data_IF_891857865569
#
_entry.id   IF_891857865569
#
_cell.length_a   1.000
_cell.length_b   1.000
_cell.length_c   1.000
_cell.angle_alpha   90.00
_cell.angle_beta   90.00
_cell.angle_gamma   90.00
#
_symmetry.space_group_name_H-M   'P 1'
#
loop_
_entity.id
_entity.type
_entity.pdbx_description
1 polymer ?
#
# COMPACT_ATOMS: atom_id res chain seq x y z
N UNK A 1 52.67 -12.11 -1.05
CA UNK A 1 51.55 -13.75 -1.48
C UNK A 1 50.35 -12.09 -1.45
N UNK A 2 50.36 -11.53 -2.38
CA UNK A 2 48.55 -10.96 -2.09
C UNK A 2 47.34 -12.57 -2.51
N UNK A 3 46.56 -11.87 -1.55
CA UNK A 3 45.13 -12.80 -2.31
C UNK A 3 44.15 -11.40 -2.31
N UNK A 4 43.10 -11.66 -2.92
CA UNK A 4 42.70 -10.16 -3.43
C UNK A 4 41.07 -9.94 -2.48
N UNK A 5 40.81 -8.71 -2.13
CA UNK A 5 39.64 -8.11 -2.23
C UNK A 5 38.89 -8.26 -2.81
N UNK A 6 37.71 -9.15 -3.26
CA UNK A 6 36.69 -9.46 -3.90
C UNK A 6 35.61 -8.27 -2.94
N UNK A 7 35.24 -7.05 -3.57
CA UNK A 7 34.06 -6.80 -4.27
C UNK A 7 32.73 -6.66 -3.58
N UNK A 8 33.03 -5.38 -3.16
CA UNK A 8 32.16 -4.48 -2.32
C UNK A 8 30.85 -4.49 -3.92
N UNK A 9 29.47 -4.92 -3.06
CA UNK A 9 28.78 -4.82 -4.31
C UNK A 9 28.04 -3.54 -3.71
N UNK A 10 27.94 -2.40 -4.26
CA UNK A 10 27.15 -1.04 -4.26
C UNK A 10 25.87 -1.61 -4.32
N UNK A 11 25.10 -0.92 -3.24
CA UNK A 11 23.92 -1.24 -3.26
C UNK A 11 23.22 0.10 -3.30
N UNK A 12 23.42 0.99 -4.20
CA UNK A 12 23.02 2.31 -4.43
C UNK A 12 22.11 2.15 -5.80
N UNK A 13 20.95 1.04 -5.53
CA UNK A 13 20.21 1.86 -6.47
C UNK A 13 18.83 1.17 -6.32
N UNK A 14 18.10 1.70 -5.29
CA UNK A 14 16.58 1.30 -4.87
C UNK A 14 16.42 2.10 -3.35
N UNK A 15 16.33 3.23 -3.92
CA UNK A 15 15.83 4.27 -2.57
C UNK A 15 14.13 4.29 -2.70
N UNK A 16 13.90 3.16 -2.62
CA UNK A 16 12.00 2.99 -2.03
C UNK A 16 12.21 3.78 -0.39
N UNK A 17 11.62 5.48 -0.14
CA UNK A 17 11.48 5.57 1.06
C UNK A 17 10.72 4.62 2.27
N UNK A 18 11.61 3.80 3.00
CA UNK A 18 11.48 3.08 4.23
C UNK A 18 9.83 3.30 4.36
N UNK A 19 8.79 4.09 4.65
CA UNK A 19 7.78 4.34 4.61
C UNK A 19 6.68 3.73 3.65
N UNK A 20 7.44 3.42 2.37
CA UNK A 20 6.85 2.82 1.14
C UNK A 20 6.85 1.01 1.30
N UNK A 21 8.39 1.07 1.79
CA UNK A 21 8.54 -0.66 2.07
C UNK A 21 7.69 -1.31 3.27
N UNK A 22 7.11 -0.38 4.41
CA UNK A 22 6.31 -0.83 5.19
C UNK A 22 5.32 -1.01 4.81
N UNK A 23 4.44 0.19 3.77
CA UNK A 23 3.47 0.05 2.84
C UNK A 23 3.23 -0.87 2.54
N UNK A 24 4.15 -1.34 1.47
CA UNK A 24 4.71 -2.03 0.22
C UNK A 24 4.25 -3.63 0.99
N UNK A 25 5.04 -3.78 2.30
CA UNK A 25 4.91 -5.73 2.25
C UNK A 25 3.66 -5.41 3.01
N UNK A 26 2.74 -4.45 3.48
CA UNK A 26 1.98 -4.71 3.99
C UNK A 26 0.26 -4.47 2.50
N UNK A 27 0.86 -4.66 1.23
CA UNK A 27 -0.28 -4.12 0.70
C UNK A 27 -0.20 -5.35 -0.48
N UNK A 28 0.63 -5.94 0.07
CA UNK A 28 1.18 -7.40 -1.17
C UNK A 28 0.69 -8.67 -0.74
N UNK A 29 0.29 -8.57 0.43
CA UNK A 29 -0.53 -9.94 0.84
C UNK A 29 -1.75 -10.01 1.61
N UNK A 30 -3.15 -9.64 0.52
CA UNK A 30 -4.19 -9.82 0.52
C UNK A 30 -4.93 -10.68 1.01
N UNK A 31 -5.47 -11.08 2.02
CA UNK A 31 -6.77 -12.11 2.24
C UNK A 31 -7.66 -11.94 2.62
N UNK A 32 -9.14 -12.41 2.72
CA UNK A 32 -10.27 -12.58 3.65
C UNK A 32 -10.93 -13.45 3.99
N UNK A 33 -12.10 -13.76 5.00
CA UNK A 33 -12.83 -14.72 5.07
C UNK A 33 -14.40 -14.54 4.90
N UNK A 34 -14.58 -15.32 4.83
CA UNK A 34 -16.94 -15.10 4.74
C UNK A 34 -17.22 -15.16 6.07
N UNK A 35 -18.14 -14.60 6.81
CA UNK A 35 -18.92 -14.56 7.45
C UNK A 35 -20.28 -14.48 7.29
N UNK A 36 -21.04 -15.21 7.29
CA UNK A 36 -22.53 -15.46 7.07
C UNK A 36 -22.71 -14.68 5.65
N UNK A 37 -22.14 -14.88 5.04
CA UNK A 37 -21.74 -14.01 3.61
C UNK A 37 -21.66 -12.25 3.50
N UNK A 38 -20.81 -12.07 4.58
CA UNK A 38 -20.24 -10.96 4.85
C UNK A 38 -18.71 -11.24 4.73
N UNK A 39 -18.27 -10.41 3.55
CA UNK A 39 -16.56 -10.37 3.26
C UNK A 39 -15.62 -9.42 4.28
N UNK A 40 -15.34 -10.26 5.11
CA UNK A 40 -14.02 -9.56 6.28
C UNK A 40 -12.61 -9.69 5.38
N UNK A 41 -12.23 -8.47 5.17
CA UNK A 41 -10.62 -8.34 4.95
C UNK A 41 -9.71 -8.57 5.89
N UNK A 42 -8.59 -9.41 4.94
CA UNK A 42 -7.32 -9.66 6.07
C UNK A 42 -5.80 -9.46 5.53
N UNK A 43 -5.06 -9.63 6.42
CA UNK A 43 -3.81 -9.61 5.64
C UNK A 43 -3.01 -11.07 6.21
N UNK A 44 -1.79 -10.99 5.62
CA UNK A 44 -1.15 -11.92 6.52
C UNK A 44 0.47 -11.68 6.33
N UNK A 45 1.08 -12.56 6.92
CA UNK A 45 2.55 -12.79 7.36
C UNK A 45 3.16 -14.28 7.65
N UNK A 46 4.06 -14.30 7.86
CA UNK A 46 4.82 -15.58 7.67
C UNK A 46 5.09 -15.59 10.05
N UNK A 47 4.77 -16.87 10.55
CA UNK A 47 5.20 -16.93 12.00
C UNK A 47 5.44 -18.15 12.14
N UNK A 48 6.45 -18.56 13.45
CA UNK A 48 6.23 -19.67 13.66
C UNK A 48 4.99 -20.12 14.65
N UNK A 49 4.59 -21.25 14.82
CA UNK A 49 3.52 -21.82 15.65
C UNK A 49 4.47 -23.08 16.48
N UNK A 50 4.87 -22.69 17.74
CA UNK A 50 5.17 -23.91 18.63
C UNK A 50 3.97 -24.76 19.02
N UNK A 51 4.46 -26.05 18.41
CA UNK A 51 3.41 -27.23 18.72
C UNK A 51 4.37 -28.62 19.07
N UNK A 52 4.43 -28.76 20.74
CA UNK A 52 4.97 -29.91 21.25
C UNK A 52 6.52 -29.67 21.13
N UNK A 53 7.65 -30.05 20.79
CA UNK A 53 8.90 -29.94 20.39
C UNK A 53 9.31 -29.35 18.78
N UNK A 54 8.43 -28.70 18.42
CA UNK A 54 8.58 -28.42 16.91
C UNK A 54 8.45 -26.94 16.61
N UNK A 55 8.91 -26.15 15.96
CA UNK A 55 8.60 -24.90 15.64
C UNK A 55 8.15 -25.16 14.07
N UNK A 56 6.90 -24.75 13.79
CA UNK A 56 6.33 -24.91 12.10
C UNK A 56 6.42 -23.72 11.52
N UNK A 57 6.61 -23.32 10.84
CA UNK A 57 6.42 -22.04 9.65
C UNK A 57 5.49 -22.07 8.98
N UNK A 58 4.45 -21.23 9.06
CA UNK A 58 3.69 -20.62 8.77
C UNK A 58 2.49 -19.58 8.51
N UNK A 59 1.38 -19.19 7.60
CA UNK A 59 0.94 -18.52 7.55
C UNK A 59 -0.09 -17.97 8.78
N UNK A 60 0.04 -16.20 10.03
CA UNK A 60 -0.21 -16.07 10.50
C UNK A 60 -1.35 -14.75 9.95
N UNK A 61 -2.91 -15.18 9.75
CA UNK A 61 -3.64 -14.24 9.10
C UNK A 61 -4.45 -13.82 10.28
N UNK A 62 -4.80 -12.15 9.55
CA UNK A 62 -4.87 -11.12 10.45
C UNK A 62 -6.23 -10.28 9.79
N UNK A 63 -7.54 -10.10 10.07
CA UNK A 63 -8.67 -9.84 9.66
C UNK A 63 -8.90 -8.64 10.58
N UNK A 64 -9.64 -7.61 9.98
CA UNK A 64 -10.23 -6.81 10.38
C UNK A 64 -10.98 -6.51 11.15
N UNK A 65 -11.99 -7.10 11.28
CA UNK A 65 -12.28 -7.75 12.61
C UNK A 65 -11.90 -7.66 14.27
N UNK A 66 -10.33 -7.75 14.21
CA UNK A 66 -9.91 -7.62 14.98
C UNK A 66 -9.31 -9.45 15.27
N UNK A 67 -10.07 -10.10 14.29
CA UNK A 67 -9.53 -11.97 14.73
C UNK A 67 -8.34 -12.17 14.10
N UNK A 68 -7.31 -13.03 14.55
CA UNK A 68 -6.24 -14.26 14.43
C UNK A 68 -6.17 -15.47 14.06
N UNK A 69 -6.02 -15.92 12.76
CA UNK A 69 -5.73 -16.96 12.54
C UNK A 69 -4.36 -17.71 12.68
N UNK A 70 -3.92 -17.86 13.95
CA UNK A 70 -2.39 -18.77 14.17
C UNK A 70 -3.05 -20.52 14.77
N UNK A 71 -3.34 -21.37 13.79
CA UNK A 71 -3.73 -22.50 13.77
C UNK A 71 -4.75 -22.80 14.52
N UNK A 72 -6.22 -21.71 14.00
CA UNK A 72 -7.31 -21.33 14.74
C UNK A 72 -7.55 -20.08 14.85
N UNK A 73 -8.90 -19.76 14.63
CA UNK A 73 -9.22 -18.29 14.65
C UNK A 73 -9.48 -17.85 15.87
N UNK A 74 -9.30 -16.93 16.63
CA UNK A 74 -8.56 -16.44 18.28
C UNK A 74 -9.19 -14.92 18.14
N UNK A 75 -9.50 -14.43 19.05
CA UNK A 75 -9.62 -12.70 19.72
C UNK A 75 -7.86 -12.43 19.45
N UNK A 76 -8.34 -10.39 19.78
CA UNK A 76 -7.08 -10.29 20.34
C UNK A 76 -6.08 -10.53 21.58
N UNK A 77 -7.00 -10.76 22.26
CA UNK A 77 -6.82 -11.71 23.67
C UNK A 77 -6.10 -12.79 23.91
N UNK A 78 -6.63 -13.76 23.71
CA UNK A 78 -6.40 -15.00 22.91
C UNK A 78 -5.21 -15.10 22.26
N UNK A 79 -4.81 -14.19 21.37
CA UNK A 79 -3.45 -13.77 20.16
C UNK A 79 -2.36 -13.82 21.44
N UNK A 80 -2.46 -12.53 22.13
CA UNK A 80 -1.87 -11.99 23.30
C UNK A 80 -1.40 -13.36 24.23
N UNK A 81 -2.28 -13.98 24.73
CA UNK A 81 -1.85 -15.38 25.79
C UNK A 81 -0.92 -16.32 24.52
N UNK A 82 -1.19 -17.06 23.38
CA UNK A 82 -1.01 -17.52 23.06
C UNK A 82 0.86 -16.93 22.36
N UNK A 83 0.82 -15.57 22.44
CA UNK A 83 2.46 -15.02 22.32
C UNK A 83 3.29 -15.15 23.61
N UNK A 84 2.51 -14.80 24.80
CA UNK A 84 2.72 -15.11 26.03
C UNK A 84 3.29 -16.40 26.42
N UNK A 85 2.48 -17.27 25.98
CA UNK A 85 2.76 -18.79 26.22
C UNK A 85 3.98 -19.44 25.10
N UNK A 86 4.12 -18.50 24.28
CA UNK A 86 5.25 -19.10 23.17
C UNK A 86 4.40 -20.35 22.06
N UNK A 87 3.62 -20.30 21.94
CA UNK A 87 2.67 -20.95 21.33
C UNK A 87 2.69 -20.50 19.45
N UNK A 88 2.51 -18.69 19.69
CA UNK A 88 3.01 -18.20 18.33
C UNK A 88 4.72 -17.83 18.94
N UNK A 89 5.72 -18.81 18.13
CA UNK A 89 6.82 -18.75 18.72
C UNK A 89 7.86 -17.19 17.86
N UNK A 90 8.08 -16.08 18.87
CA UNK A 90 9.47 -15.26 18.21
C UNK A 90 10.58 -15.71 19.08
N UNK A 91 10.69 -16.77 20.18
CA UNK A 91 11.88 -17.05 20.67
C UNK A 91 12.13 -18.27 19.57
N UNK A 92 13.27 -18.55 18.98
CA UNK A 92 13.61 -19.78 18.23
C UNK A 92 15.09 -20.13 18.80
N UNK A 93 14.99 -21.57 19.38
CA UNK A 93 16.13 -21.78 20.28
C UNK A 93 17.14 -22.68 19.52
N UNK A 94 18.14 -22.35 19.49
CA UNK A 94 19.58 -22.76 18.71
C UNK A 94 19.01 -24.51 18.92
N UNK A 95 19.07 -25.60 17.47
CA UNK A 95 18.95 -26.91 17.37
C UNK A 95 17.34 -27.47 17.39
N UNK A 96 16.76 -26.42 17.73
CA UNK A 96 15.23 -26.94 17.93
C UNK A 96 14.69 -27.34 16.36
N UNK A 97 13.78 -28.33 16.53
CA UNK A 97 13.53 -28.50 15.51
C UNK A 97 12.56 -27.21 14.67
N UNK A 98 12.61 -27.37 13.24
CA UNK A 98 11.74 -26.36 12.53
C UNK A 98 11.17 -27.42 11.46
N UNK A 99 9.60 -26.66 11.06
CA UNK A 99 9.42 -27.39 9.63
C UNK A 99 7.98 -26.91 8.41
N UNK A 100 8.55 -26.63 8.00
CA UNK A 100 7.40 -26.12 6.52
C UNK A 100 6.91 -27.57 5.88
N UNK A 101 5.25 -27.56 6.36
CA UNK A 101 4.50 -28.16 6.38
C UNK A 101 4.80 -28.69 4.31
N UNK A 102 4.92 -30.41 4.31
CA UNK A 102 5.11 -31.09 3.27
C UNK A 102 6.47 -30.17 2.14
N UNK A 103 6.88 -29.27 2.42
CA UNK A 103 7.53 -28.69 1.90
C UNK A 103 9.65 -29.20 2.83
N UNK A 104 9.82 -29.35 3.91
CA UNK A 104 10.99 -29.39 4.69
C UNK A 104 10.79 -29.31 6.05
N UNK A 105 11.67 -30.24 6.43
CA UNK A 105 12.20 -30.38 8.00
C UNK A 105 13.66 -30.03 8.03
N UNK A 106 14.10 -29.20 9.21
CA UNK A 106 15.23 -28.83 9.17
C UNK A 106 15.92 -28.32 10.96
N UNK A 107 16.64 -27.96 11.72
CA UNK A 107 17.33 -27.71 12.85
C UNK A 107 17.68 -26.11 12.70
N UNK A 108 17.16 -25.28 13.55
CA UNK A 108 17.71 -23.94 13.48
C UNK A 108 19.54 -24.01 13.80
N UNK A 109 20.25 -23.08 13.28
CA UNK A 109 21.68 -23.09 13.97
C UNK A 109 21.71 -21.79 14.12
N UNK A 110 22.01 -21.30 14.96
CA UNK A 110 22.67 -19.88 15.15
C UNK A 110 21.08 -19.14 14.42
N UNK A 111 19.69 -18.98 14.69
CA UNK A 111 18.91 -18.16 14.78
C UNK A 111 19.22 -16.57 15.30
N UNK A 112 19.51 -15.94 14.82
CA UNK A 112 18.92 -14.60 14.64
C UNK A 112 17.45 -14.03 14.25
N UNK A 113 16.85 -13.89 16.22
CA UNK A 113 15.44 -13.05 15.98
C UNK A 113 15.59 -11.98 16.48
N UNK A 114 14.89 -11.05 15.96
CA UNK A 114 15.02 -9.69 16.42
C UNK A 114 13.40 -9.53 16.68
N UNK A 115 12.23 -9.96 16.22
CA UNK A 115 10.77 -9.87 16.83
C UNK A 115 10.69 -9.73 18.16
N UNK A 116 10.04 -9.79 19.25
CA UNK A 116 10.00 -9.99 20.53
C UNK A 116 7.90 -10.04 20.17
N UNK A 117 7.48 -10.63 21.27
CA UNK A 117 5.93 -10.77 21.20
C UNK A 117 5.17 -9.63 21.30
N UNK A 118 5.78 -8.80 22.05
CA UNK A 118 5.20 -7.38 21.84
C UNK A 118 5.32 -6.47 20.88
N UNK A 119 6.53 -6.88 20.14
CA UNK A 119 6.59 -6.42 18.72
C UNK A 119 5.49 -6.59 17.54
N UNK A 120 5.15 -7.93 17.53
CA UNK A 120 4.56 -8.97 17.17
C UNK A 120 2.86 -8.23 17.37
N UNK A 121 3.04 -8.28 18.46
CA UNK A 121 1.31 -7.73 18.96
C UNK A 121 0.87 -6.33 17.87
N UNK A 122 2.01 -5.71 18.51
CA UNK A 122 1.67 -4.17 18.09
C UNK A 122 1.69 -4.10 16.41
N UNK A 123 2.55 -4.65 15.92
CA UNK A 123 2.47 -4.75 15.11
C UNK A 123 1.06 -5.50 14.22
N UNK A 124 0.44 -6.45 14.61
CA UNK A 124 -0.90 -7.41 14.41
C UNK A 124 -1.98 -5.85 14.84
N UNK A 125 -2.30 -5.12 15.85
CA UNK A 125 -2.82 -4.16 15.79
C UNK A 125 -2.79 -3.00 14.69
N UNK A 126 -1.74 -2.85 14.51
CA UNK A 126 -0.91 -1.41 13.21
C UNK A 126 -1.72 -2.14 12.04
N UNK A 127 -1.96 -3.36 11.60
CA UNK A 127 -2.85 -3.90 10.51
C UNK A 127 -4.08 -4.00 10.75
N UNK A 128 -4.94 -4.45 11.95
CA UNK A 128 -6.03 -4.12 12.15
C UNK A 128 -6.45 -2.61 11.69
N UNK A 129 -5.65 -2.22 12.26
CA UNK A 129 -6.00 -0.01 12.05
C UNK A 129 -5.98 -0.16 10.27
N UNK A 130 -4.86 -0.74 9.62
CA UNK A 130 -4.99 -0.38 8.26
C UNK A 130 -6.06 -0.98 7.69
N UNK A 131 -6.26 -2.10 8.14
CA UNK A 131 -7.33 -2.88 7.64
C UNK A 131 -8.96 -1.86 7.65
N UNK A 132 -8.88 -1.33 8.69
CA UNK A 132 -10.50 -0.65 8.72
C UNK A 132 -9.77 1.04 8.36
N UNK A 133 -9.11 1.57 7.99
CA UNK A 133 -8.73 2.49 7.48
C UNK A 133 -8.55 3.65 9.20
N UNK A 134 -8.21 3.44 9.73
CA UNK A 134 -7.77 3.58 11.11
C UNK A 134 -6.44 4.39 10.83
N UNK A 135 -5.79 5.19 11.60
CA UNK A 135 -4.00 5.74 12.07
C UNK A 135 -3.47 4.81 12.64
N UNK A 136 -2.38 4.23 11.69
CA UNK A 136 -1.51 2.91 12.72
C UNK A 136 -1.27 3.62 13.96
N UNK A 137 0.12 2.92 14.58
CA UNK A 137 0.54 3.39 15.29
C UNK A 137 1.59 5.05 15.26
N UNK A 138 2.04 4.82 13.79
CA UNK A 138 3.01 5.64 13.40
C UNK A 138 2.31 7.00 13.42
N UNK A 139 1.03 7.02 12.67
CA UNK A 139 0.10 7.51 11.88
C UNK A 139 -0.37 8.51 13.31
N UNK A 140 -0.33 7.98 14.29
CA UNK A 140 -0.96 8.58 15.78
C UNK A 140 0.29 9.18 16.18
N UNK A 141 1.43 8.60 16.10
CA UNK A 141 2.50 9.63 16.87
C UNK A 141 2.98 11.08 16.40
N UNK A 142 2.63 10.33 15.01
CA UNK A 142 3.18 11.95 14.08
C UNK A 142 2.02 12.92 13.96
N UNK A 143 0.40 12.55 14.69
CA UNK A 143 -0.39 13.65 14.70
C UNK A 143 -0.31 14.07 16.11
N UNK A 144 0.07 13.42 17.03
CA UNK A 144 0.47 14.12 18.13
C UNK A 144 1.89 14.42 18.39
N UNK A 145 2.89 14.67 17.74
CA UNK A 145 3.72 15.66 17.13
C UNK A 145 3.35 16.91 16.94
N UNK A 146 2.07 16.68 15.66
CA UNK A 146 1.27 18.04 15.04
C UNK A 146 0.95 19.01 16.62
N UNK A 147 0.29 18.07 17.42
CA UNK A 147 -0.55 19.07 18.37
C UNK A 147 0.75 19.17 19.68
N UNK A 148 2.08 18.72 19.41
CA UNK A 148 2.98 19.49 19.95
C UNK A 148 3.64 20.51 19.69
N UNK A 149 3.77 20.78 18.38
CA UNK A 149 4.20 21.68 17.45
C UNK A 149 3.29 23.04 17.80
N UNK A 150 1.97 22.98 17.99
CA UNK A 150 1.11 23.82 18.54
C UNK A 150 1.07 24.49 19.56
N UNK A 151 1.32 23.30 20.59
CA UNK A 151 0.50 23.52 22.03
C UNK A 151 2.02 24.13 22.67
N UNK A 152 3.45 23.02 22.39
CA UNK A 152 4.87 23.56 23.26
C UNK A 152 4.76 23.18 24.34
N UNK A 153 4.09 22.95 25.06
CA UNK A 153 3.82 22.23 26.80
C UNK A 153 4.15 20.77 27.24
N UNK A 154 4.09 20.52 28.28
CA UNK A 154 4.72 19.46 28.82
C UNK A 154 3.57 18.28 28.50
N UNK A 155 1.79 18.71 28.76
CA UNK A 155 1.39 17.74 28.15
C UNK A 155 1.38 17.30 27.04
N UNK A 156 1.43 17.65 25.94
CA UNK A 156 1.60 17.72 24.14
C UNK A 156 2.74 16.66 24.22
N UNK A 157 3.58 16.94 25.02
CA UNK A 157 4.86 16.31 24.68
C UNK A 157 5.01 15.02 25.67
N UNK A 158 4.27 14.86 26.93
CA UNK A 158 4.01 13.81 27.29
C UNK A 158 3.34 12.92 26.27
N UNK A 159 2.27 13.09 25.87
CA UNK A 159 2.16 12.48 24.37
C UNK A 159 2.02 12.20 23.19
N UNK A 160 3.17 12.85 22.85
CA UNK A 160 4.29 12.35 21.73
C UNK A 160 4.87 11.32 22.35
N UNK A 161 5.70 11.14 23.68
CA UNK A 161 6.32 10.16 24.60
C UNK A 161 5.36 9.23 24.43
N UNK A 162 3.74 9.16 24.69
CA UNK A 162 3.45 7.78 24.83
C UNK A 162 2.84 7.25 23.41
N UNK A 163 3.07 8.12 22.26
CA UNK A 163 2.66 7.45 21.21
C UNK A 163 3.38 7.03 20.52
N UNK A 164 5.07 7.50 20.59
CA UNK A 164 6.17 6.92 20.20
C UNK A 164 6.60 5.40 20.92
N UNK A 165 6.26 5.55 22.26
CA UNK A 165 6.66 4.23 22.77
C UNK A 165 5.36 3.21 22.02
N UNK A 166 4.49 3.90 21.95
CA UNK A 166 3.70 2.69 21.52
C UNK A 166 3.57 2.16 19.71
N UNK A 167 4.73 2.58 18.93
CA UNK A 167 4.82 1.99 17.94
C UNK A 167 5.97 0.90 18.17
N UNK A 168 6.16 -0.35 17.92
CA UNK A 168 6.48 -1.11 17.56
C UNK A 168 8.20 -0.91 17.72
N UNK A 169 8.77 -1.22 18.59
CA UNK A 169 10.22 -0.79 18.71
C UNK A 169 10.97 -1.26 17.29
N UNK A 170 10.89 -2.19 16.56
CA UNK A 170 11.71 -2.66 15.86
C UNK A 170 11.11 -1.86 14.08
N UNK A 171 10.00 -1.15 14.23
CA UNK A 171 9.43 -0.08 13.68
C UNK A 171 9.62 1.41 13.84
N UNK A 172 9.99 1.83 15.10
CA UNK A 172 10.22 3.04 15.42
C UNK A 172 11.17 3.79 14.22
N UNK A 173 12.29 2.56 13.93
CA UNK A 173 13.76 3.14 12.98
C UNK A 173 13.02 3.96 11.54
N UNK A 174 11.77 3.44 11.24
CA UNK A 174 11.33 3.56 10.05
C UNK A 174 10.07 4.61 9.82
N UNK A 175 9.72 4.98 10.94
CA UNK A 175 8.47 5.80 11.64
C UNK A 175 8.50 7.29 10.86
N UNK A 176 9.66 7.59 10.19
CA UNK A 176 9.84 8.87 9.72
C UNK A 176 10.06 8.85 8.25
N UNK A 177 10.34 7.45 7.53
CA UNK A 177 10.62 7.27 6.27
C UNK A 177 12.00 7.95 5.46
N UNK A 178 12.98 8.62 6.70
CA UNK A 178 13.74 9.37 6.40
C UNK A 178 14.97 8.38 7.41
N UNK A 179 15.84 7.78 6.16
CA UNK A 179 16.94 6.67 6.59
C UNK A 179 18.25 7.54 7.46
N UNK A 180 18.31 8.71 6.89
CA UNK A 180 19.53 9.21 7.52
C UNK A 180 19.44 9.46 8.70
N UNK A 181 18.09 10.13 9.37
CA UNK A 181 17.78 10.39 10.75
C UNK A 181 17.44 9.30 11.43
N UNK A 182 16.29 8.26 10.95
CA UNK A 182 16.38 7.24 11.28
C UNK A 182 14.49 7.95 12.54
N UNK A 183 14.40 7.67 13.30
CA UNK A 183 13.38 7.90 14.77
C UNK A 183 14.51 8.72 15.79
N UNK A 184 15.47 9.51 15.54
CA UNK A 184 16.32 10.52 15.55
C UNK A 184 15.24 11.15 16.56
N UNK A 185 14.60 12.32 15.41
CA UNK A 185 13.81 13.25 15.67
C UNK A 185 12.73 13.39 16.43
N UNK A 186 12.18 11.92 16.54
CA UNK A 186 10.83 11.32 17.69
C UNK A 186 11.54 11.03 19.09
N UNK A 187 12.66 10.34 18.85
CA UNK A 187 13.58 10.40 20.16
C UNK A 187 13.82 11.34 20.79
N UNK A 188 13.98 12.30 20.37
CA UNK A 188 14.44 14.01 21.09
C UNK A 188 13.40 14.63 21.10
N UNK A 189 12.58 14.36 20.57
CA UNK A 189 11.03 15.43 20.67
C UNK A 189 10.36 14.41 22.32
N UNK A 190 10.39 13.76 22.31
CA UNK A 190 9.52 12.36 23.00
C UNK A 190 10.21 12.79 24.40
N UNK A 191 11.98 12.52 24.27
CA UNK A 191 12.55 12.91 25.90
C UNK A 191 12.33 14.73 26.12
N UNK A 192 12.36 15.54 24.85
CA UNK A 192 12.65 16.92 25.78
C UNK A 192 14.07 17.55 26.41
N UNK A 193 13.84 18.80 26.33
CA UNK A 193 15.52 19.01 26.73
C UNK A 193 15.87 18.52 28.13
N UNK A 194 16.79 18.01 28.25
CA UNK A 194 17.72 17.54 29.95
C UNK A 194 17.14 16.94 30.19
N UNK A 195 15.95 15.93 29.48
CA UNK A 195 16.00 14.36 29.66
C UNK A 195 16.83 13.44 28.65
N UNK A 196 17.29 12.04 30.06
CA UNK A 196 17.88 10.98 28.98
C UNK A 196 17.00 10.78 27.73
N UNK A 197 17.97 10.04 26.64
CA UNK A 197 17.53 9.36 25.54
C UNK A 197 18.56 8.60 25.27
N UNK A 198 18.24 7.47 24.17
CA UNK A 198 19.63 6.75 23.93
C UNK A 198 19.72 6.69 22.54
N UNK A 199 20.49 6.51 22.11
CA UNK A 199 21.31 6.61 20.59
C UNK A 199 22.26 5.89 20.16
N UNK A 200 22.70 4.98 19.48
CA UNK A 200 23.44 4.30 18.77
C UNK A 200 24.24 3.49 20.45
N UNK A 201 23.60 3.11 20.98
CA UNK A 201 24.07 2.67 22.50
C UNK A 201 24.67 3.35 23.42
N UNK A 202 24.67 4.57 23.51
CA UNK A 202 25.00 5.70 24.21
C UNK A 202 23.70 6.34 24.78
N UNK A 203 23.65 6.37 26.55
CA UNK A 203 22.65 7.46 26.97
C UNK A 203 23.29 8.76 26.82
N UNK A 204 22.51 9.78 26.50
CA UNK A 204 22.86 11.37 26.53
C UNK A 204 21.62 11.92 26.86
N UNK A 205 21.77 13.32 27.73
CA UNK A 205 20.52 14.28 27.54
C UNK A 205 20.64 14.72 26.40
N UNK A 206 19.33 15.34 25.95
CA UNK A 206 18.52 15.70 24.86
C UNK A 206 19.48 17.59 25.25
N UNK A 207 20.04 17.71 24.63
CA UNK A 207 20.57 19.40 24.34
C UNK A 207 19.26 19.99 23.78
N UNK A 208 19.24 21.36 24.25
CA UNK A 208 18.38 22.51 23.90
C UNK A 208 18.87 22.20 22.26
N UNK A 209 20.10 22.46 21.38
CA UNK A 209 20.41 22.32 20.15
C UNK A 209 19.56 21.20 19.71
N UNK A 210 19.79 20.21 20.08
CA UNK A 210 18.97 18.87 19.47
C UNK A 210 17.75 19.26 19.42
N UNK A 211 17.02 19.46 20.52
CA UNK A 211 15.71 19.82 19.99
C UNK A 211 15.14 20.73 19.35
N UNK A 212 15.80 21.88 19.59
CA UNK A 212 15.47 22.57 18.53
C UNK A 212 15.77 22.00 17.06
N UNK A 213 16.59 21.56 16.89
CA UNK A 213 16.48 20.56 15.71
C UNK A 213 15.79 19.63 15.33
N UNK A 214 14.91 19.07 16.45
CA UNK A 214 13.97 18.18 15.97
C UNK A 214 12.74 18.70 15.66
N UNK A 215 12.43 20.10 16.77
CA UNK A 215 11.59 21.23 16.43
C UNK A 215 11.75 21.60 14.36
N UNK A 216 12.92 22.28 14.17
CA UNK A 216 12.93 22.48 12.57
C UNK A 216 12.72 21.51 11.74
N UNK A 217 12.59 19.80 12.55
CA UNK A 217 12.55 19.01 10.93
C UNK A 217 11.15 18.74 11.09
N UNK A 218 10.22 18.83 12.18
CA UNK A 218 8.82 18.38 12.18
C UNK A 218 8.40 19.62 11.20
N UNK A 219 8.54 20.71 11.81
CA UNK A 219 8.15 22.25 11.18
C UNK A 219 8.43 22.06 9.65
N UNK A 220 9.67 21.65 8.99
CA UNK A 220 10.31 21.55 7.59
C UNK A 220 9.06 20.42 7.65
N UNK A 221 8.89 19.19 7.98
CA UNK A 221 8.03 18.16 7.06
C UNK A 221 6.14 18.08 7.33
N UNK A 222 5.78 19.18 8.26
CA UNK A 222 4.85 19.67 8.27
C UNK A 222 4.44 21.16 6.76
N UNK A 223 5.27 21.54 6.48
CA UNK A 223 5.25 22.53 5.79
C UNK A 223 5.15 21.59 3.91
N UNK A 224 6.16 20.31 3.88
CA UNK A 224 6.14 19.61 3.15
C UNK A 224 4.74 18.83 2.66
N UNK A 225 4.16 18.08 4.07
CA UNK A 225 2.77 17.60 3.99
C UNK A 225 1.76 18.62 3.18
N UNK A 226 1.98 19.75 3.76
CA UNK A 226 1.09 20.87 3.25
C UNK A 226 0.93 21.12 1.56
N UNK A 227 2.62 21.24 1.42
CA UNK A 227 2.92 21.76 -0.20
C UNK A 227 2.63 20.95 -1.13
N UNK A 228 2.44 19.39 -0.49
CA UNK A 228 2.33 18.37 -1.65
C UNK A 228 0.56 18.64 -1.76
N UNK A 229 0.40 18.53 -3.22
CA UNK A 229 -1.23 18.69 -3.53
C UNK A 229 -1.84 17.21 -3.12
N UNK A 230 -2.91 17.48 -2.41
CA UNK A 230 -4.12 16.71 -1.83
C UNK A 230 -3.48 15.54 -2.47
N UNK A 231 -3.41 14.47 -1.83
CA UNK A 231 -4.02 12.92 -2.37
C UNK A 231 -5.48 12.98 -3.11
N UNK A 232 -5.07 12.40 -3.76
CA UNK A 232 -6.23 12.00 -4.70
C UNK A 232 -7.45 11.37 -3.38
N UNK A 233 -8.56 11.43 -3.38
CA UNK A 233 -9.44 11.28 -2.17
C UNK A 233 -9.39 9.72 -1.57
N UNK A 234 -9.53 8.99 -0.38
CA UNK A 234 -9.10 7.71 -0.07
C UNK A 234 -8.93 6.64 -0.56
N UNK A 235 -8.20 6.09 -1.33
CA UNK A 235 -7.54 4.87 -1.87
C UNK A 235 -8.33 3.93 -2.37
N UNK A 236 -9.78 4.01 -3.63
CA UNK A 236 -10.70 2.91 -3.99
C UNK A 236 -9.66 2.18 -4.40
N UNK A 237 -10.02 1.13 -3.84
CA UNK A 237 -9.35 -0.58 -4.37
C UNK A 237 -9.05 -0.46 -6.27
N UNK A 238 -7.79 -0.60 -6.13
CA UNK A 238 -7.02 -0.52 -7.50
C UNK A 238 -7.15 -1.55 -8.75
N UNK A 239 -7.76 -1.54 -9.69
CA UNK A 239 -7.83 -2.54 -10.24
C UNK A 239 -6.68 -2.52 -11.41
N UNK A 240 -5.76 -2.97 -11.82
CA UNK A 240 -4.88 -3.24 -12.69
C UNK A 240 -4.89 -3.74 -14.06
N UNK A 241 -5.01 -2.97 -14.89
CA UNK A 241 -5.34 -3.45 -16.42
C UNK A 241 -3.74 -4.05 -16.85
N UNK A 242 -3.71 -4.90 -16.56
CA UNK A 242 -2.26 -5.30 -17.24
C UNK A 242 -2.05 -5.18 -18.69
N UNK A 243 -0.76 -4.89 -19.10
CA UNK A 243 0.03 -5.33 -20.35
C UNK A 243 -0.31 -6.25 -21.05
N UNK A 244 -0.81 -6.78 -22.20
CA UNK A 244 -1.13 -7.85 -22.93
C UNK A 244 0.66 -8.15 -23.61
N UNK A 245 1.33 -8.75 -23.78
CA UNK A 245 2.53 -8.83 -24.65
C UNK A 245 1.93 -9.47 -25.56
N UNK A 246 1.55 -8.49 -26.84
CA UNK A 246 1.00 -9.17 -27.94
C UNK A 246 2.08 -9.90 -28.74
N UNK A 247 3.40 -10.03 -28.63
CA UNK A 247 4.12 -10.86 -28.98
C UNK A 247 4.65 -12.72 -28.87
N UNK A 248 3.58 -13.08 -28.08
CA UNK A 248 3.50 -14.42 -27.84
C UNK A 248 2.58 -14.83 -28.92
N UNK A 249 3.17 -16.15 -29.45
CA UNK A 249 1.54 -17.21 -30.43
C UNK A 249 0.54 -17.32 -29.58
N UNK A 250 -0.63 -16.32 -29.95
CA UNK A 250 -2.05 -17.64 -29.27
C UNK A 250 -3.21 -15.96 -29.10
N UNK A 251 -2.83 -14.97 -29.70
CA UNK A 251 -3.69 -13.75 -29.63
C UNK A 251 -4.41 -13.64 -28.42
N UNK A 252 -5.62 -13.06 -27.92
CA UNK A 252 -6.08 -12.64 -26.90
C UNK A 252 -7.03 -14.51 -26.11
N UNK A 253 -6.89 -14.04 -24.65
CA UNK A 253 -7.39 -15.28 -24.03
C UNK A 253 -8.76 -15.33 -24.32
N UNK A 254 -9.52 -16.52 -24.38
CA UNK A 254 -11.05 -17.03 -24.61
C UNK A 254 -11.66 -15.95 -23.23
N UNK A 255 -11.24 -16.50 -22.52
CA UNK A 255 -12.00 -15.39 -21.21
C UNK A 255 -11.10 -14.14 -20.66
N UNK A 256 -11.46 -12.82 -21.45
CA UNK A 256 -10.58 -12.03 -21.80
C UNK A 256 -10.87 -11.27 -19.85
N UNK A 257 -12.10 -11.32 -19.81
CA UNK A 257 -12.13 -10.47 -18.07
C UNK A 257 -11.94 -9.45 -17.67
N UNK A 258 -11.06 -8.42 -17.31
CA UNK A 258 -10.98 -7.45 -17.09
C UNK A 258 -9.90 -6.79 -18.34
N UNK A 259 -9.39 -7.74 -19.08
CA UNK A 259 -8.67 -7.28 -19.92
C UNK A 259 -9.84 -6.23 -21.32
N UNK A 260 -10.56 -6.85 -21.46
CA UNK A 260 -11.54 -6.18 -22.55
C UNK A 260 -11.41 -5.07 -22.66
N UNK A 261 -11.33 -4.27 -21.22
CA UNK A 261 -11.35 -2.52 -21.03
C UNK A 261 -10.20 -2.29 -21.93
N UNK A 262 -8.97 -2.42 -22.42
CA UNK A 262 -8.08 -2.26 -23.04
C UNK A 262 -8.26 -1.38 -24.31
N UNK A 263 -7.71 -0.69 -24.57
CA UNK A 263 -7.71 0.36 -25.71
C UNK A 263 -7.32 -0.52 -27.65
N UNK A 264 -6.46 -1.53 -27.27
CA UNK A 264 -6.14 -2.91 -28.27
C UNK A 264 -7.25 -4.31 -28.06
N UNK A 265 -8.07 -4.23 -26.84
CA UNK A 265 -9.31 -5.19 -27.08
C UNK A 265 -9.54 -5.46 -28.72
N UNK A 266 -9.87 -6.16 -29.11
CA UNK A 266 -10.70 -6.46 -31.07
C UNK A 266 -12.10 -6.12 -30.74
N UNK A 267 -12.44 -5.20 -29.91
CA UNK A 267 -13.66 -4.59 -30.20
C UNK A 267 -13.87 -3.85 -31.83
N UNK A 268 -14.75 -4.11 -32.62
CA UNK A 268 -14.39 -3.19 -33.60
C UNK A 268 -15.34 -1.69 -32.90
N UNK A 269 -14.88 -0.46 -33.33
CA UNK A 269 -15.57 0.41 -33.35
C UNK A 269 -15.65 0.91 -34.80
N UNK A 270 -16.82 1.52 -34.98
CA UNK A 270 -17.58 2.75 -36.14
C UNK A 270 -16.88 3.81 -35.78
N UNK A 271 -16.35 5.15 -36.49
CA UNK A 271 -15.94 6.48 -36.31
C UNK A 271 -16.84 6.48 -38.18
N UNK A 272 -17.65 7.47 -38.49
CA UNK A 272 -18.59 8.03 -39.17
C UNK A 272 -18.49 7.03 -39.79
N UNK A 273 -17.93 6.64 -41.24
CA UNK A 273 -18.44 5.72 -41.93
C UNK A 273 -17.23 4.40 -42.12
N UNK A 274 -16.19 4.32 -41.06
CA UNK A 274 -14.68 3.35 -41.63
C UNK A 274 -15.38 3.04 -40.06
N UNK A 275 -14.77 1.12 -40.20
CA UNK A 275 -15.05 0.30 -39.51
C UNK A 275 -13.57 0.33 -38.76
N UNK A 276 -12.99 0.22 -37.26
CA UNK A 276 -11.83 -0.10 -36.97
C UNK A 276 -11.55 -0.77 -36.49
N UNK A 277 -10.70 -2.02 -36.26
CA UNK A 277 -10.76 -3.59 -35.54
C UNK A 277 -10.70 -2.85 -33.83
N UNK A 278 -9.86 -2.24 -33.38
CA UNK A 278 -10.24 -1.43 -31.98
C UNK A 278 -10.06 -0.35 -31.85
N UNK A 279 -10.32 0.43 -30.77
CA UNK A 279 -9.93 1.58 -30.34
C UNK A 279 -8.40 2.19 -30.11
N UNK A 280 -7.26 1.34 -30.49
CA UNK A 280 -5.89 1.53 -30.67
C UNK A 280 -5.74 2.00 -32.24
N UNK A 281 -6.33 0.95 -32.75
CA UNK A 281 -6.48 1.17 -34.62
C UNK A 281 -7.05 2.49 -34.93
N UNK A 282 -8.14 3.13 -34.62
CA UNK A 282 -9.21 4.29 -34.61
C UNK A 282 -8.27 5.14 -34.52
N UNK A 283 -7.64 5.10 -32.90
CA UNK A 283 -6.83 6.35 -32.65
C UNK A 283 -5.47 6.28 -33.36
N UNK A 284 -4.84 5.56 -33.91
CA UNK A 284 -3.47 5.75 -34.63
C UNK A 284 -3.96 6.07 -36.56
N UNK A 285 -4.92 6.02 -36.97
CA UNK A 285 -5.47 6.42 -37.76
C UNK A 285 -5.83 7.46 -37.77
N UNK A 286 -6.09 8.36 -36.90
CA UNK A 286 -6.42 9.84 -36.66
C UNK A 286 -5.24 10.58 -36.29
N UNK A 287 -4.48 9.85 -35.40
CA UNK A 287 -3.33 10.81 -34.18
C UNK A 287 -2.75 11.50 -34.69
N UNK A 288 -2.40 11.39 -35.93
CA UNK A 288 -1.10 11.78 -36.94
C UNK A 288 -1.57 13.54 -37.59
N UNK A 289 -3.07 13.62 -37.26
CA UNK A 289 -3.83 14.32 -37.99
C UNK A 289 -4.57 15.61 -37.18
N UNK A 290 -4.00 15.12 -35.68
CA UNK A 290 -4.89 15.35 -34.28
C UNK A 290 -4.10 16.18 -34.23
N UNK A 291 -3.96 17.64 -33.53
CA UNK A 291 -3.41 18.39 -32.68
C UNK A 291 -3.53 17.96 -31.27
N UNK A 292 -2.01 17.73 -31.02
CA UNK A 292 -1.63 17.58 -29.25
C UNK A 292 -2.53 17.41 -28.29
N UNK A 293 -2.90 18.92 -28.32
CA UNK A 293 -4.06 18.90 -26.95
C UNK A 293 -5.68 18.54 -27.35
N UNK A 294 -5.75 18.23 -28.51
CA UNK A 294 -7.05 17.25 -28.94
C UNK A 294 -6.90 15.34 -28.69
N UNK A 295 -5.98 14.97 -28.38
CA UNK A 295 -5.92 13.21 -28.54
C UNK A 295 -6.31 13.20 -27.75
N UNK A 296 -6.20 13.90 -26.39
CA UNK A 296 -7.04 13.26 -25.12
C UNK A 296 -8.21 12.94 -25.43
N UNK A 297 -9.13 13.81 -25.75
CA UNK A 297 -10.86 14.40 -26.53
C UNK A 297 -10.96 13.12 -27.15
N UNK A 298 -10.32 12.70 -28.53
CA UNK A 298 -10.21 11.42 -29.60
C UNK A 298 -10.16 10.48 -28.47
N UNK A 299 -9.61 10.34 -27.67
CA UNK A 299 -9.12 8.99 -27.20
C UNK A 299 -10.19 8.32 -26.16
N UNK A 300 -10.74 9.70 -25.91
CA UNK A 300 -11.85 9.54 -24.57
C UNK A 300 -13.42 9.36 -25.95
N UNK A 301 -13.77 9.97 -26.43
CA UNK A 301 -14.78 9.72 -27.52
C UNK A 301 -14.69 8.59 -28.31
N UNK A 302 -13.66 7.99 -28.54
CA UNK A 302 -13.38 6.48 -29.20
C UNK A 302 -13.55 5.36 -28.09
N UNK A 303 -13.23 5.64 -26.72
CA UNK A 303 -13.81 4.35 -25.38
C UNK A 303 -15.14 4.57 -25.46
N UNK A 304 -15.46 5.79 -25.84
CA UNK A 304 -17.48 6.29 -25.77
C UNK A 304 -18.06 5.30 -26.56
N UNK A 305 -17.41 5.63 -27.52
CA UNK A 305 -17.88 4.55 -28.75
C UNK A 305 -17.61 3.06 -28.89
N UNK A 306 -16.84 2.79 -28.56
CA UNK A 306 -16.46 1.33 -27.78
C UNK A 306 -17.67 0.74 -26.68
N UNK A 307 -17.49 1.68 -25.59
CA UNK A 307 -18.55 1.06 -24.96
C UNK A 307 -19.98 1.11 -25.25
N UNK A 308 -20.61 2.07 -26.22
CA UNK A 308 -21.74 2.62 -26.69
C UNK A 308 -21.92 1.00 -27.65
N UNK A 309 -21.25 0.77 -28.54
CA UNK A 309 -21.47 0.09 -29.52
C UNK A 309 -21.78 -1.62 -29.03
N UNK A 310 -20.88 -1.54 -27.44
CA UNK A 310 -20.32 -3.45 -27.09
C UNK A 310 -20.94 -2.96 -25.44
N UNK A 311 -22.33 -3.00 -25.49
CA UNK A 311 -22.90 -3.30 -23.98
C UNK A 311 -22.20 -4.21 -23.11
N UNK A 312 -22.26 -5.27 -23.54
CA UNK A 312 -21.19 -6.75 -23.00
C UNK A 312 -19.87 -5.85 -22.46
N UNK A 313 -19.15 -5.13 -22.60
CA UNK A 313 -17.78 -4.66 -22.36
C UNK A 313 -18.16 -3.77 -21.34
N UNK A 314 -19.45 -2.99 -21.87
CA UNK A 314 -20.05 -1.52 -20.66
C UNK A 314 -19.71 -2.19 -19.38
N UNK A 315 -20.45 -3.57 -19.64
CA UNK A 315 -21.09 -3.88 -17.92
C UNK A 315 -19.22 -4.22 -17.38
N UNK A 316 -18.63 -4.81 -17.79
CA UNK A 316 -16.89 -5.00 -17.19
C UNK A 316 -16.81 -3.75 -17.31
N UNK A 317 -16.71 -3.16 -17.48
CA UNK A 317 -16.21 -1.64 -16.93
C UNK A 317 -17.11 -0.95 -16.11
N UNK A 318 -18.88 -1.12 -15.94
CA UNK A 318 -19.52 -0.63 -14.69
C UNK A 318 -19.16 -1.63 -13.39
N UNK A 319 -18.96 -2.97 -13.62
CA UNK A 319 -18.53 -3.63 -12.47
C UNK A 319 -17.16 -3.23 -11.82
N UNK A 320 -16.78 -2.64 -11.96
CA UNK A 320 -15.47 -1.97 -11.29
C UNK A 320 -15.97 -1.14 -10.60
N UNK A 321 -17.35 -0.92 -10.51
CA UNK A 321 -17.55 0.06 -9.10
C UNK A 321 -16.50 1.45 -9.40
N UNK A 322 -16.22 1.57 -7.94
CA UNK A 322 -15.70 2.71 -7.71
C UNK A 322 -14.12 2.52 -8.02
N UNK A 323 -13.13 1.65 -8.34
CA UNK A 323 -12.09 0.84 -8.29
C UNK A 323 -11.48 1.93 -8.85
N UNK A 324 -10.10 2.88 -8.50
CA UNK A 324 -9.39 2.76 -9.45
C UNK A 324 -8.74 2.24 -10.45
N UNK A 325 -9.16 2.35 -11.84
CA UNK A 325 -8.22 1.61 -12.97
C UNK A 325 -6.82 2.05 -12.89
N UNK A 326 -5.55 1.56 -13.36
CA UNK A 326 -4.39 1.57 -13.56
C UNK A 326 -4.24 0.71 -14.66
N UNK A 327 -3.91 1.64 -15.52
CA UNK A 327 -3.87 0.73 -16.72
C UNK A 327 -2.25 0.92 -17.11
N UNK A 328 -1.86 -0.06 -17.04
CA UNK A 328 -0.48 -0.64 -17.10
C UNK A 328 0.22 -0.67 -18.53
N UNK A 329 0.54 0.31 -18.76
CA UNK A 329 1.43 0.78 -19.92
C UNK A 329 2.99 1.57 -20.38
N UNK A 330 3.56 1.43 -21.04
CA UNK A 330 4.69 1.78 -21.00
C UNK A 330 4.93 3.21 -21.41
N UNK A 331 3.69 3.67 -21.99
CA UNK A 331 3.37 5.01 -22.47
C UNK A 331 3.48 6.28 -21.06
N UNK A 332 4.35 6.90 -20.32
CA UNK A 332 4.46 7.53 -19.72
C UNK A 332 3.06 8.75 -19.18
N UNK A 333 2.44 8.78 -20.52
CA UNK A 333 1.37 10.02 -20.49
C UNK A 333 0.12 8.88 -20.41
N UNK A 334 0.02 7.40 -20.89
CA UNK A 334 -1.56 6.65 -21.48
C UNK A 334 -1.15 6.23 -20.42
N UNK A 335 -0.80 5.15 -19.75
CA UNK A 335 -0.48 4.14 -19.11
C UNK A 335 0.33 4.90 -17.41
N UNK A 336 0.63 3.91 -17.18
CA UNK A 336 1.47 4.17 -15.16
C UNK A 336 1.87 2.55 -15.35
N UNK A 337 3.11 2.24 -14.90
CA UNK A 337 4.22 1.48 -14.83
C UNK A 337 4.83 1.33 -13.27
N UNK A 338 4.19 0.51 -12.38
CA UNK A 338 4.81 0.74 -10.85
C UNK A 338 4.20 2.63 -10.67
N UNK A 339 4.85 2.80 -9.47
CA UNK A 339 3.85 4.55 -9.82
C UNK A 339 4.14 5.89 -10.67
N UNK A 340 4.93 5.39 -11.90
CA UNK A 340 5.24 6.62 -12.96
C UNK A 340 4.26 5.92 -13.81
N UNK A 341 3.99 7.46 -13.97
CA UNK A 341 2.98 7.39 -15.67
C UNK A 341 1.61 8.11 -15.09
N UNK A 342 1.20 8.95 -15.78
CA UNK A 342 0.17 9.74 -15.59
C UNK A 342 -1.50 8.94 -15.62
N UNK A 343 -0.98 7.79 -16.27
CA UNK A 343 -2.64 6.82 -16.38
C UNK A 343 -3.67 7.58 -16.75
N UNK A 344 -3.58 7.84 -18.10
CA UNK A 344 -4.51 8.76 -18.77
C UNK A 344 -5.32 8.10 -19.12
N UNK A 345 -5.41 6.93 -19.81
CA UNK A 345 -6.43 5.67 -20.30
C UNK A 345 -7.03 5.42 -19.00
N UNK A 346 -6.55 5.05 -17.94
CA UNK A 346 -7.70 4.68 -16.79
C UNK A 346 -8.34 5.62 -16.13
N UNK A 347 -8.07 6.85 -16.07
CA UNK A 347 -8.58 7.97 -16.00
C UNK A 347 -9.85 8.74 -17.12
N UNK A 348 -9.79 8.35 -18.12
CA UNK A 348 -10.17 8.01 -19.14
C UNK A 348 -11.89 6.95 -18.95
N UNK A 349 -11.23 5.68 -19.22
CA UNK A 349 -12.44 4.70 -18.38
C UNK A 349 -13.10 5.05 -17.28
N UNK A 350 -12.32 5.80 -16.14
CA UNK A 350 -13.36 6.37 -15.12
C UNK A 350 -14.39 6.72 -15.72
N UNK A 351 -13.37 8.21 -16.44
CA UNK A 351 -14.95 8.60 -16.62
C UNK A 351 -15.73 8.02 -17.28
N UNK A 352 -16.00 7.35 -18.46
CA UNK A 352 -16.43 6.78 -19.29
C UNK A 352 -17.93 5.96 -18.30
N UNK A 353 -17.08 4.74 -17.34
CA UNK A 353 -17.33 4.53 -16.57
C UNK A 353 -18.99 5.53 -15.58
N UNK A 354 -18.14 6.75 -15.34
CA UNK A 354 -19.62 7.70 -14.51
C UNK A 354 -20.18 7.81 -15.22
N UNK A 355 -20.29 8.07 -16.43
CA UNK A 355 -21.05 8.87 -17.87
C UNK A 355 -22.16 7.83 -17.67
N UNK A 356 -21.43 5.94 -17.83
CA UNK A 356 -22.50 5.07 -18.03
C UNK A 356 -23.57 4.87 -16.89
N UNK A 357 -23.24 5.38 -15.67
CA UNK A 357 -23.99 4.83 -14.37
C UNK A 357 -25.11 6.67 -14.32
N UNK A 358 -24.76 7.50 -15.53
CA UNK A 358 -25.75 8.45 -15.20
C UNK A 358 -27.03 8.15 -16.50
N UNK A 359 -28.29 8.19 -16.30
CA UNK A 359 -29.22 7.65 -17.49
C UNK A 359 -29.55 8.58 -17.98
N UNK A 360 -29.61 8.94 -19.09
CA UNK A 360 -29.51 10.14 -20.04
C UNK A 360 -30.97 10.96 -19.85
N UNK A 361 -30.85 11.93 -19.07
CA UNK A 361 -31.03 13.25 -19.38
C UNK A 361 -31.09 14.24 -17.99
N UNK A 362 -30.00 14.92 -18.05
CA UNK A 362 -29.91 15.94 -16.76
C UNK A 362 -29.34 15.85 -15.77
N UNK A 363 -27.73 15.64 -15.23
CA UNK A 363 -26.71 15.51 -14.46
C UNK A 363 -27.18 16.14 -13.50
N UNK A 364 -27.69 17.63 -13.77
CA UNK A 364 -28.16 18.44 -12.37
C UNK A 364 -29.68 17.91 -11.84
N UNK A 365 -30.37 17.98 -13.17
CA UNK A 365 -32.25 17.80 -12.43
C UNK A 365 -31.84 16.16 -11.94
N UNK A 366 -31.42 15.24 -12.27
CA UNK A 366 -31.15 13.65 -11.35
C UNK A 366 -30.53 13.84 -10.29
N UNK A 367 -29.59 14.74 -9.94
CA UNK A 367 -29.12 14.71 -8.59
C UNK A 367 -29.69 15.58 -7.41
N UNK A 368 -30.92 16.60 -7.98
CA UNK A 368 -31.51 16.94 -7.30
C UNK A 368 -30.58 18.04 -6.78
N UNK A 369 -29.36 18.66 -7.94
CA UNK A 369 -28.56 19.66 -7.37
C UNK A 369 -28.77 21.12 -7.63
N UNK A 370 -29.94 21.36 -8.12
CA UNK A 370 -30.48 22.60 -8.49
C UNK A 370 -31.81 22.93 -7.03
N UNK A 371 -31.14 23.98 -6.48
CA UNK A 371 -32.57 24.73 -5.78
C UNK A 371 -33.52 25.01 -6.31
N UNK A 372 -35.12 24.85 -6.23
CA UNK A 372 -36.23 25.43 -6.79
C UNK A 372 -35.78 26.92 -7.13
#
# INVERSE_FOLDING_TARGET
MHLPRTGGLSLSRWEIPAANLARMMARSRRTWRDVDGERIEGTWRHAFVRNGDRHYLTDLFIYADGLVDCWGLVTLDEFAAKLASGWVATELPDGAEASAFHVATWKFAEPQAALTADMLYGEVLDEIDRLNDRPDSTARCLAAVDVFLDQQDEDSRAAVRAAYHAIPEHLRIYALGDMDRRDWPLRVLAAGPGNPYSWQDEDKLVSKKEHAAALRYFEGLRRQRRAAPTPAEPAETSIVISHTNHTVPGGWPENPGILVLRNEFPAPVTVGAQIHPSVADAYEAVAANVPAQARTAVMAELLRLKFAQHPELAETLTATGTARLVYADSSAFWGQHSTEGRNWLGRLLELVRSELAVPDHDLFTSLNLVPE
#
